data_IF_322306086307
#
_entry.id   IF_322306086307
#
_cell.length_a   1.000
_cell.length_b   1.000
_cell.length_c   1.000
_cell.angle_alpha   90.00
_cell.angle_beta   90.00
_cell.angle_gamma   90.00
#
_symmetry.space_group_name_H-M   'P 1'
#
loop_
_entity.id
_entity.type
_entity.pdbx_description
1 polymer ?
#
# COMPACT_ATOMS: atom_id res chain seq x y z
N UNK A 1 -34.56 41.72 40.83
CA UNK A 1 -35.79 41.80 40.57
C UNK A 1 -36.21 41.23 39.02
N UNK A 2 -36.33 39.72 38.94
CA UNK A 2 -37.50 39.80 38.69
C UNK A 2 -37.30 38.74 37.22
N UNK A 3 -37.45 37.40 37.40
CA UNK A 3 -38.34 36.51 37.30
C UNK A 3 -39.74 36.49 36.01
N UNK A 4 -39.92 35.51 35.76
CA UNK A 4 -41.09 34.61 35.30
C UNK A 4 -40.73 33.54 34.51
N UNK A 5 -40.79 31.99 34.64
CA UNK A 5 -41.55 31.40 34.45
C UNK A 5 -41.79 30.74 33.26
N UNK A 6 -41.57 29.60 33.23
CA UNK A 6 -42.82 28.31 32.83
C UNK A 6 -43.46 28.29 31.51
N UNK A 7 -43.63 26.89 30.75
CA UNK A 7 -43.86 25.40 31.35
C UNK A 7 -43.61 24.41 30.54
N UNK A 8 -43.77 23.26 30.97
CA UNK A 8 -44.13 22.07 29.44
C UNK A 8 -42.97 21.01 29.35
N UNK A 9 -42.71 19.65 29.91
CA UNK A 9 -43.18 18.83 30.51
C UNK A 9 -43.64 17.67 29.48
N UNK A 10 -42.50 16.83 29.56
CA UNK A 10 -42.81 15.49 29.46
C UNK A 10 -42.32 14.59 29.44
N UNK A 11 -42.21 13.97 30.84
CA UNK A 11 -41.72 12.80 31.19
C UNK A 11 -40.80 11.60 30.09
N UNK A 12 -39.18 11.11 30.66
CA UNK A 12 -39.48 10.07 31.56
C UNK A 12 -40.07 8.61 30.84
N UNK A 13 -39.19 7.85 31.30
CA UNK A 13 -37.98 7.27 32.28
C UNK A 13 -37.49 6.22 31.66
N UNK A 14 -35.77 6.15 31.85
CA UNK A 14 -35.27 4.84 32.20
C UNK A 14 -35.57 3.77 32.23
N UNK A 15 -36.05 2.33 32.49
CA UNK A 15 -36.06 1.75 33.47
C UNK A 15 -34.58 1.03 33.59
N UNK A 16 -34.53 0.48 34.77
CA UNK A 16 -32.97 0.31 35.20
C UNK A 16 -32.21 -1.30 35.53
N UNK A 17 -31.22 -1.18 35.65
CA UNK A 17 -29.90 -2.30 36.10
C UNK A 17 -30.86 -2.70 36.96
N UNK A 18 -31.41 -3.97 37.01
CA UNK A 18 -31.74 -5.15 38.06
C UNK A 18 -30.95 -6.19 37.82
N UNK A 19 -29.48 -6.73 38.38
CA UNK A 19 -29.55 -6.72 39.96
C UNK A 19 -31.12 -6.99 40.38
N UNK A 20 -30.88 -8.72 40.28
CA UNK A 20 -31.61 -9.28 41.43
C UNK A 20 -30.44 -10.25 41.97
N UNK A 21 -30.18 -9.70 43.19
CA UNK A 21 -29.32 -10.47 43.88
C UNK A 21 -30.59 -11.33 44.52
N UNK A 22 -30.40 -12.45 44.57
CA UNK A 22 -31.47 -13.41 45.17
C UNK A 22 -31.38 -13.41 46.50
N UNK A 23 -32.30 -13.26 47.49
CA UNK A 23 -32.03 -12.74 48.85
C UNK A 23 -31.70 -14.22 49.34
N UNK A 24 -30.78 -13.82 50.57
CA UNK A 24 -30.67 -15.42 51.04
C UNK A 24 -32.23 -15.56 51.84
N UNK A 25 -32.56 -16.30 51.61
CA UNK A 25 -34.38 -16.69 52.12
C UNK A 25 -33.88 -17.51 53.40
N UNK A 26 -33.96 -16.98 54.67
CA UNK A 26 -34.71 -17.46 56.10
C UNK A 26 -34.48 -18.57 56.33
N UNK A 27 -33.71 -18.55 57.62
CA UNK A 27 -33.54 -19.64 58.33
C UNK A 27 -35.29 -19.91 58.98
N UNK A 28 -36.30 -19.93 58.45
CA UNK A 28 -37.78 -20.36 58.45
C UNK A 28 -37.42 -22.15 59.26
N UNK A 29 -36.72 -22.04 60.42
CA UNK A 29 -37.50 -23.45 61.44
C UNK A 29 -38.95 -24.26 60.71
N UNK A 30 -39.34 -24.91 59.99
CA UNK A 30 -40.74 -25.58 59.95
C UNK A 30 -41.11 -25.81 61.13
N UNK A 31 -42.58 -25.34 61.50
CA UNK A 31 -43.03 -25.67 62.34
C UNK A 31 -42.91 -27.13 62.92
N UNK A 32 -42.42 -27.36 64.55
CA UNK A 32 -43.16 -28.59 64.43
C UNK A 32 -44.12 -28.97 64.48
N UNK A 33 -44.49 -30.32 63.78
CA UNK A 33 -45.71 -31.32 64.16
C UNK A 33 -46.51 -30.82 63.31
N UNK A 34 -46.37 -31.43 61.87
CA UNK A 34 -47.95 -32.38 60.98
C UNK A 34 -46.99 -32.63 60.37
N UNK A 35 -47.24 -34.31 61.13
CA UNK A 35 -46.64 -35.49 60.63
C UNK A 35 -47.70 -35.34 59.33
N UNK A 36 -47.50 -36.00 58.48
CA UNK A 36 -48.01 -35.79 57.43
C UNK A 36 -48.90 -36.98 57.95
N UNK A 37 -50.51 -37.10 57.74
CA UNK A 37 -50.97 -37.88 58.12
C UNK A 37 -51.27 -39.59 57.24
N UNK A 38 -51.11 -40.34 57.80
CA UNK A 38 -50.51 -41.68 57.22
C UNK A 38 -51.25 -41.85 55.63
N UNK A 39 -52.24 -41.24 55.96
CA UNK A 39 -52.77 -40.55 54.36
C UNK A 39 -52.23 -39.81 53.24
N UNK A 40 -51.40 -38.97 53.64
CA UNK A 40 -50.26 -38.15 52.67
C UNK A 40 -49.29 -38.79 52.14
N UNK A 41 -48.38 -39.50 53.59
CA UNK A 41 -47.57 -40.62 53.24
C UNK A 41 -47.60 -41.72 52.37
N UNK A 42 -49.00 -42.43 52.58
CA UNK A 42 -49.48 -43.22 51.93
C UNK A 42 -49.79 -42.76 49.91
N UNK A 43 -50.56 -41.77 49.98
CA UNK A 43 -50.64 -40.72 48.43
C UNK A 43 -49.13 -40.46 48.03
N UNK A 44 -48.58 -39.79 48.49
CA UNK A 44 -46.96 -39.90 48.05
C UNK A 44 -45.80 -40.84 47.85
N UNK A 45 -46.70 -42.29 49.07
CA UNK A 45 -46.21 -43.76 47.98
C UNK A 45 -46.98 -43.86 46.97
N UNK A 46 -47.94 -43.92 46.96
CA UNK A 46 -48.48 -44.55 45.64
C UNK A 46 -48.76 -43.12 44.24
N UNK A 47 -48.16 -41.89 44.79
CA UNK A 47 -47.85 -41.23 43.22
C UNK A 47 -46.14 -41.69 42.73
N UNK A 48 -45.85 -42.65 43.10
CA UNK A 48 -43.90 -43.13 42.75
C UNK A 48 -44.42 -43.54 41.57
N UNK A 49 -44.07 -42.86 40.72
CA UNK A 49 -43.37 -44.02 39.20
C UNK A 49 -43.31 -45.06 39.81
N UNK A 50 -44.22 -46.27 39.02
CA UNK A 50 -44.08 -47.83 39.11
C UNK A 50 -42.31 -47.94 38.96
N UNK A 51 -42.07 -48.91 38.95
CA UNK A 51 -40.98 -49.60 38.50
C UNK A 51 -40.37 -49.37 36.79
N UNK A 52 -41.71 -49.55 36.15
CA UNK A 52 -42.08 -49.97 34.79
C UNK A 52 -42.53 -48.27 34.13
N UNK A 53 -42.81 -47.09 34.60
CA UNK A 53 -42.68 -46.16 34.48
C UNK A 53 -41.23 -45.67 34.77
N UNK A 54 -40.65 -45.69 35.86
CA UNK A 54 -39.04 -45.26 36.17
C UNK A 54 -38.09 -45.85 35.10
N UNK A 55 -38.40 -47.12 34.63
CA UNK A 55 -37.60 -47.52 33.87
C UNK A 55 -37.91 -47.30 31.71
N UNK A 56 -39.18 -46.92 31.69
CA UNK A 56 -39.96 -46.02 30.33
C UNK A 56 -38.88 -44.83 30.56
N UNK A 57 -38.83 -44.17 31.45
CA UNK A 57 -38.17 -42.86 31.45
C UNK A 57 -36.66 -42.51 31.73
N UNK A 58 -35.71 -43.68 32.05
CA UNK A 58 -34.84 -43.94 31.88
C UNK A 58 -34.48 -44.99 30.38
N UNK A 59 -35.67 -45.34 30.18
CA UNK A 59 -34.89 -45.71 28.53
C UNK A 59 -35.12 -44.42 27.61
N UNK A 60 -36.07 -43.74 27.52
CA UNK A 60 -36.11 -42.17 27.18
C UNK A 60 -34.99 -41.61 26.86
N UNK A 61 -34.73 -40.93 28.30
CA UNK A 61 -32.80 -40.83 28.26
C UNK A 61 -32.36 -40.85 27.44
N UNK A 62 -32.12 -42.59 27.81
CA UNK A 62 -30.61 -43.09 27.37
C UNK A 62 -31.11 -43.05 25.55
N UNK A 63 -32.05 -43.27 24.81
CA UNK A 63 -32.80 -43.27 23.74
C UNK A 63 -32.45 -41.76 23.39
N UNK A 64 -32.87 -40.44 23.96
CA UNK A 64 -32.13 -39.19 23.55
C UNK A 64 -30.59 -38.71 23.71
N UNK A 65 -29.76 -39.57 24.71
CA UNK A 65 -28.39 -39.00 24.51
C UNK A 65 -27.86 -40.32 23.18
N UNK A 66 -28.41 -41.05 22.63
CA UNK A 66 -27.85 -42.15 21.60
C UNK A 66 -27.92 -41.54 20.53
N UNK A 67 -29.27 -40.50 20.58
CA UNK A 67 -29.44 -40.14 19.45
C UNK A 67 -29.05 -38.73 19.34
N UNK A 68 -28.45 -37.74 20.58
CA UNK A 68 -27.89 -36.84 20.64
C UNK A 68 -25.77 -37.17 20.14
N UNK A 69 -25.37 -38.35 20.46
CA UNK A 69 -24.40 -38.78 20.35
C UNK A 69 -24.37 -39.33 19.06
N UNK A 70 -25.40 -39.56 18.05
CA UNK A 70 -25.21 -40.34 16.91
C UNK A 70 -25.10 -38.41 15.90
N UNK A 71 -26.04 -37.68 16.49
CA UNK A 71 -26.32 -36.88 15.33
C UNK A 71 -25.17 -35.99 15.36
N UNK A 72 -24.08 -35.77 16.64
CA UNK A 72 -23.33 -35.29 17.53
C UNK A 72 -22.09 -35.61 16.04
N UNK A 73 -21.76 -37.33 16.20
CA UNK A 73 -20.97 -38.46 15.43
C UNK A 73 -21.28 -38.03 14.11
N UNK A 74 -22.51 -37.90 13.49
CA UNK A 74 -22.91 -37.02 11.55
C UNK A 74 -22.83 -36.22 11.32
N UNK A 75 -22.59 -35.20 12.41
CA UNK A 75 -22.22 -33.94 12.53
C UNK A 75 -20.51 -34.01 12.03
N UNK A 76 -20.18 -34.75 12.94
CA UNK A 76 -18.71 -34.74 13.20
C UNK A 76 -18.24 -35.10 11.89
N UNK A 77 -18.51 -36.24 11.54
CA UNK A 77 -18.07 -36.87 10.16
C UNK A 77 -18.48 -36.32 9.36
N UNK A 78 -19.84 -35.72 8.83
CA UNK A 78 -20.08 -34.50 7.88
C UNK A 78 -18.90 -33.15 7.78
N UNK A 79 -18.48 -32.73 8.90
CA UNK A 79 -17.47 -31.57 8.78
C UNK A 79 -16.30 -31.68 8.49
N UNK A 80 -16.01 -33.68 8.70
CA UNK A 80 -14.84 -33.97 8.84
C UNK A 80 -15.13 -34.52 7.19
N UNK A 81 -15.90 -34.84 6.39
CA UNK A 81 -15.78 -34.95 5.25
C UNK A 81 -15.88 -33.76 4.31
N UNK A 82 -16.18 -32.81 5.13
CA UNK A 82 -16.45 -31.40 4.24
C UNK A 82 -15.23 -30.85 4.27
N UNK A 83 -13.86 -31.02 5.09
CA UNK A 83 -12.98 -30.19 5.00
C UNK A 83 -11.92 -31.38 4.70
N UNK A 84 -12.13 -32.59 4.21
CA UNK A 84 -11.46 -33.44 3.96
C UNK A 84 -11.25 -34.17 2.50
N UNK A 85 -13.34 -33.45 1.89
CA UNK A 85 -13.52 -34.56 0.45
C UNK A 85 -14.04 -33.30 -0.21
N UNK A 86 -14.05 -32.04 0.53
CA UNK A 86 -14.48 -31.00 -0.81
C UNK A 86 -13.24 -30.14 -0.80
N UNK A 87 -12.98 -29.95 -2.47
CA UNK A 87 -11.86 -29.49 -2.77
C UNK A 87 -11.79 -27.85 -2.21
N UNK A 88 -10.54 -27.54 -2.04
CA UNK A 88 -10.55 -26.14 -2.01
C UNK A 88 -11.11 -25.10 -3.14
N UNK A 89 -11.73 -24.06 -2.81
CA UNK A 89 -11.49 -22.61 -3.88
C UNK A 89 -10.63 -22.66 -4.49
N UNK A 90 -10.57 -22.32 -5.87
CA UNK A 90 -9.47 -21.76 -6.53
C UNK A 90 -8.68 -19.98 -5.63
N UNK A 91 -7.72 -20.50 -5.08
CA UNK A 91 -6.99 -18.84 -4.71
C UNK A 91 -6.05 -18.80 -5.16
N UNK A 92 -5.81 -17.90 -6.18
CA UNK A 92 -4.88 -16.72 -6.43
C UNK A 92 -3.55 -16.58 -5.16
N UNK A 93 -2.48 -17.14 -5.72
CA UNK A 93 -1.13 -16.54 -4.91
C UNK A 93 -0.64 -15.63 -6.33
N UNK A 94 0.37 -14.42 -5.41
CA UNK A 94 1.09 -13.54 -7.00
C UNK A 94 2.57 -14.01 -6.00
N UNK A 95 3.40 -13.83 -6.84
CA UNK A 95 5.01 -14.04 -6.27
C UNK A 95 5.28 -13.02 -7.37
N UNK A 96 6.65 -11.66 -6.92
CA UNK A 96 6.60 -11.28 -5.73
C UNK A 96 4.40 -10.57 -5.42
N UNK A 97 4.62 -10.59 -3.97
CA UNK A 97 3.35 -9.48 -3.21
C UNK A 97 3.75 -8.48 -2.61
N UNK A 98 4.17 -7.33 -2.65
CA UNK A 98 3.56 -6.42 -3.51
C UNK A 98 4.57 -6.51 -4.99
N UNK A 99 4.38 -6.44 -6.05
CA UNK A 99 5.22 -6.07 -7.15
C UNK A 99 5.94 -5.02 -6.87
N UNK A 100 7.77 -4.77 -7.26
CA UNK A 100 8.05 -3.41 -7.19
C UNK A 100 8.77 -3.08 -8.45
N UNK A 101 8.54 -2.57 -9.67
CA UNK A 101 8.90 -2.14 -10.44
C UNK A 101 10.41 -1.30 -10.66
N UNK A 102 10.94 -1.08 -9.55
CA UNK A 102 12.24 -0.27 -9.43
C UNK A 102 11.83 1.56 -9.44
N UNK A 103 12.90 1.85 -9.21
CA UNK A 103 13.50 2.99 -10.20
C UNK A 103 13.36 2.89 -11.35
N UNK A 104 12.39 4.28 -12.49
CA UNK A 104 12.72 4.23 -13.60
C UNK A 104 12.65 5.67 -14.11
N UNK A 105 13.59 5.87 -15.18
CA UNK A 105 13.76 7.62 -15.84
C UNK A 105 12.59 7.75 -16.43
N UNK A 106 11.93 9.32 -15.96
CA UNK A 106 10.44 9.74 -16.33
C UNK A 106 10.55 9.53 -17.80
N UNK A 107 9.54 9.53 -18.69
CA UNK A 107 9.50 9.28 -20.17
C UNK A 107 10.19 7.97 -20.59
N UNK A 108 11.07 7.03 -20.26
CA UNK A 108 12.08 6.14 -20.57
C UNK A 108 11.22 4.93 -20.07
N UNK A 109 11.31 3.70 -20.79
CA UNK A 109 10.52 2.46 -20.91
C UNK A 109 11.73 1.56 -19.80
N UNK A 110 10.89 1.19 -19.09
CA UNK A 110 11.95 0.15 -17.62
C UNK A 110 12.39 -1.05 -17.71
N UNK A 111 12.94 -1.60 -17.20
CA UNK A 111 13.24 -3.31 -17.50
C UNK A 111 12.08 -3.78 -16.90
N UNK A 112 11.69 -4.61 -17.79
CA UNK A 112 10.98 -5.89 -17.87
C UNK A 112 10.85 -7.06 -16.43
N UNK A 113 9.99 -7.05 -15.73
CA UNK A 113 9.54 -7.42 -14.91
C UNK A 113 8.60 -8.50 -14.94
N UNK A 114 8.92 -9.74 -13.96
CA UNK A 114 7.92 -10.99 -14.09
C UNK A 114 7.24 -10.45 -13.00
N UNK A 115 5.55 -11.13 -13.06
CA UNK A 115 4.65 -11.59 -12.02
C UNK A 115 4.19 -13.09 -12.15
N UNK A 116 4.57 -13.69 -11.13
CA UNK A 116 3.64 -14.95 -11.36
C UNK A 116 2.71 -15.00 -10.17
N UNK A 117 1.52 -16.08 -11.10
CA UNK A 117 0.25 -16.32 -10.31
C UNK A 117 0.20 -17.68 -10.14
N UNK A 118 0.26 -18.31 -9.05
CA UNK A 118 -0.19 -19.45 -8.63
C UNK A 118 -1.40 -19.83 -8.79
N UNK A 119 -2.10 -21.05 -8.50
CA UNK A 119 -3.46 -21.30 -8.28
C UNK A 119 -2.95 -22.46 -7.18
N UNK A 120 -3.32 -21.78 -5.76
CA UNK A 120 -3.29 -22.60 -4.94
C UNK A 120 -4.05 -23.75 -4.16
N UNK A 121 -5.63 -23.15 -4.80
CA UNK A 121 -6.63 -23.97 -4.95
C UNK A 121 -6.75 -25.61 -5.55
N UNK A 122 -7.47 -25.93 -5.27
CA UNK A 122 -7.71 -27.48 -5.47
C UNK A 122 -8.76 -27.52 -6.92
N UNK A 123 -9.73 -26.35 -7.23
CA UNK A 123 -10.16 -26.57 -7.90
C UNK A 123 -9.85 -25.31 -9.47
N UNK A 124 -9.95 -25.62 -10.60
CA UNK A 124 -9.55 -25.11 -11.35
C UNK A 124 -9.64 -23.52 -11.59
N UNK A 125 -9.23 -22.64 -11.68
CA UNK A 125 -9.32 -21.07 -11.62
C UNK A 125 -9.60 -20.45 -13.24
N UNK A 126 -11.08 -20.14 -13.73
CA UNK A 126 -11.05 -19.75 -14.76
C UNK A 126 -10.55 -18.24 -14.94
N UNK A 127 -9.74 -17.75 -15.53
CA UNK A 127 -9.13 -16.32 -15.52
C UNK A 127 -9.42 -15.81 -17.11
N UNK A 128 -10.26 -14.91 -17.10
CA UNK A 128 -11.00 -14.30 -18.28
C UNK A 128 -10.19 -13.04 -18.77
N UNK A 129 -9.44 -12.14 -17.99
CA UNK A 129 -8.54 -11.43 -18.46
C UNK A 129 -7.68 -10.67 -17.23
N UNK A 130 -6.46 -9.81 -17.78
CA UNK A 130 -6.20 -9.10 -16.67
C UNK A 130 -6.35 -7.81 -17.26
N UNK A 131 -6.98 -6.73 -15.89
CA UNK A 131 -6.74 -5.52 -16.28
C UNK A 131 -5.93 -4.56 -15.04
N UNK A 132 -5.59 -3.47 -15.42
CA UNK A 132 -4.80 -2.50 -14.59
C UNK A 132 -5.59 -1.37 -14.30
N UNK A 133 -5.53 -1.48 -12.77
CA UNK A 133 -6.35 -0.22 -11.89
C UNK A 133 -5.24 0.60 -11.48
N UNK A 134 -5.65 1.61 -10.78
CA UNK A 134 -5.57 2.76 -9.90
C UNK A 134 -5.02 4.16 -10.22
N UNK A 135 -4.25 5.01 -9.63
CA UNK A 135 -3.58 6.30 -10.49
C UNK A 135 -2.90 6.11 -11.44
N UNK A 136 -1.80 5.32 -11.55
CA UNK A 136 -0.69 5.33 -12.45
C UNK A 136 -0.88 4.53 -13.26
N UNK A 137 -2.05 3.57 -13.47
CA UNK A 137 -2.32 2.17 -14.35
C UNK A 137 -1.69 2.56 -15.97
N UNK A 138 -2.30 3.65 -16.23
CA UNK A 138 -1.87 4.26 -17.70
C UNK A 138 -0.01 4.08 -17.80
N UNK A 139 0.70 4.04 -17.12
CA UNK A 139 2.10 4.20 -16.70
C UNK A 139 2.86 2.90 -16.87
N UNK A 140 1.70 1.61 -16.57
CA UNK A 140 2.54 0.26 -16.33
C UNK A 140 1.30 -0.11 -17.78
N UNK A 141 2.58 -0.98 -18.16
CA UNK A 141 2.28 -1.61 -19.40
C UNK A 141 2.13 -2.94 -19.29
N UNK A 142 1.11 -3.75 -19.71
CA UNK A 142 1.47 -5.36 -19.66
C UNK A 142 2.13 -5.58 -21.36
N UNK A 143 3.04 -6.11 -21.40
CA UNK A 143 3.70 -6.57 -22.45
C UNK A 143 3.17 -7.75 -23.26
N UNK A 144 3.43 -8.89 -22.09
CA UNK A 144 3.22 -9.96 -22.65
C UNK A 144 2.33 -10.97 -21.19
N UNK A 145 1.30 -11.54 -21.21
CA UNK A 145 0.88 -12.16 -20.60
C UNK A 145 0.14 -14.01 -20.89
N UNK A 146 0.51 -15.36 -20.34
CA UNK A 146 -0.25 -16.76 -20.46
C UNK A 146 -1.37 -16.88 -19.37
N UNK A 147 -1.75 -15.76 -18.61
CA UNK A 147 -3.13 -15.94 -17.97
C UNK A 147 -4.54 -15.80 -18.91
N UNK A 148 -4.78 -15.74 -19.40
CA UNK A 148 -5.95 -14.91 -20.10
C UNK A 148 -6.78 -16.15 -20.68
N UNK A 149 -7.90 -15.82 -20.70
CA UNK A 149 -8.64 -16.86 -21.69
C UNK A 149 -8.66 -18.47 -21.41
N UNK A 150 -8.27 -18.51 -20.38
CA UNK A 150 -7.80 -20.02 -19.68
C UNK A 150 -8.23 -20.83 -18.60
N UNK A 151 -8.02 -21.75 -18.02
CA UNK A 151 -8.74 -22.06 -16.71
C UNK A 151 -6.57 -22.36 -16.56
N UNK A 152 -6.38 -22.02 -14.98
CA UNK A 152 -5.28 -22.33 -13.75
C UNK A 152 -5.57 -23.56 -13.45
N UNK A 153 -5.14 -25.06 -13.29
CA UNK A 153 -5.45 -25.72 -12.57
C UNK A 153 -4.88 -25.67 -11.43
N UNK A 154 -4.77 -26.80 -10.77
CA UNK A 154 -4.48 -26.87 -9.44
C UNK A 154 -2.93 -26.74 -8.93
N UNK A 155 -2.07 -25.88 -8.40
CA UNK A 155 -0.78 -25.57 -8.62
C UNK A 155 -0.22 -25.15 -9.83
N UNK A 156 -1.25 -25.16 -11.05
CA UNK A 156 -0.51 -24.42 -12.09
C UNK A 156 -0.33 -23.19 -12.13
N UNK A 157 1.16 -22.43 -12.70
CA UNK A 157 1.21 -20.99 -12.45
C UNK A 157 1.56 -20.85 -13.59
N UNK A 158 1.15 -18.88 -14.00
CA UNK A 158 1.04 -18.65 -15.53
C UNK A 158 1.89 -16.86 -14.96
N UNK A 159 2.65 -16.53 -15.99
CA UNK A 159 3.55 -15.33 -15.99
C UNK A 159 2.99 -14.34 -17.22
N UNK A 160 3.09 -13.30 -16.16
CA UNK A 160 3.13 -11.89 -16.51
C UNK A 160 3.96 -11.15 -16.67
N UNK A 161 4.19 -10.33 -17.63
CA UNK A 161 5.30 -9.40 -17.67
C UNK A 161 5.13 -8.29 -18.09
N UNK A 162 5.41 -7.07 -17.22
CA UNK A 162 5.15 -6.03 -16.72
C UNK A 162 6.30 -5.01 -17.19
N UNK A 163 5.90 -3.64 -17.32
CA UNK A 163 7.11 -2.26 -17.50
C UNK A 163 6.46 -1.17 -17.20
N UNK A 164 7.09 -0.46 -16.48
CA UNK A 164 6.75 0.91 -16.15
C UNK A 164 7.23 2.08 -16.81
N UNK A 165 6.41 2.98 -17.33
CA UNK A 165 7.13 4.15 -17.91
C UNK A 165 6.49 5.24 -17.31
N UNK A 166 7.25 5.74 -15.81
CA UNK A 166 6.94 6.88 -15.27
C UNK A 166 6.46 8.24 -16.25
N UNK A 167 5.14 8.99 -15.83
CA UNK A 167 4.99 10.48 -16.85
C UNK A 167 5.90 11.45 -16.01
N UNK A 168 6.52 11.25 -15.01
CA UNK A 168 7.03 12.51 -14.09
C UNK A 168 7.52 11.63 -12.68
N UNK A 169 8.29 12.55 -11.73
CA UNK A 169 9.07 11.93 -10.30
C UNK A 169 8.27 11.43 -9.17
N UNK A 170 8.56 10.92 -9.01
CA UNK A 170 8.03 9.96 -7.62
C UNK A 170 7.21 8.68 -7.31
N UNK A 171 6.74 8.40 -6.09
CA UNK A 171 5.71 7.20 -6.05
C UNK A 171 5.01 6.53 -7.67
N UNK A 172 5.01 5.46 -7.89
CA UNK A 172 3.76 5.33 -9.06
C UNK A 172 2.97 3.96 -8.48
N UNK A 173 2.09 4.24 -8.39
CA UNK A 173 0.78 2.55 -7.85
C UNK A 173 -0.08 2.62 -8.87
N UNK A 174 -0.02 0.98 -9.02
CA UNK A 174 -0.96 0.62 -10.11
C UNK A 174 -1.53 -1.01 -9.27
N UNK A 175 -2.55 -1.57 -9.31
CA UNK A 175 -2.71 -2.86 -9.33
C UNK A 175 -2.59 -3.85 -10.92
N UNK A 176 -2.78 -4.91 -10.44
CA UNK A 176 -2.98 -5.54 -11.44
C UNK A 176 -4.60 -6.48 -10.55
N UNK A 177 -5.84 -6.53 -11.66
CA UNK A 177 -6.70 -7.25 -11.26
C UNK A 177 -6.66 -8.31 -12.25
N UNK A 178 -7.10 -9.47 -11.51
CA UNK A 178 -7.39 -10.54 -12.51
C UNK A 178 -9.12 -10.47 -12.53
N UNK A 179 -9.60 -10.84 -13.72
CA UNK A 179 -11.22 -10.86 -14.39
C UNK A 179 -11.27 -12.45 -14.29
N UNK A 180 -12.44 -13.22 -13.83
CA UNK A 180 -12.84 -14.01 -14.04
C UNK A 180 -14.30 -14.32 -13.12
N UNK A 181 -14.86 -15.34 -12.69
CA UNK A 181 -15.67 -15.61 -11.49
C UNK A 181 -15.23 -16.60 -10.74
N UNK A 182 -14.76 -15.49 -9.86
CA UNK A 182 -14.10 -15.81 -8.27
C UNK A 182 -15.63 -15.15 -7.58
N UNK A 183 -15.87 -16.05 -7.14
CA UNK A 183 -17.00 -15.52 -5.92
C UNK A 183 -16.90 -15.18 -4.70
N UNK A 184 -15.37 -14.55 -4.85
CA UNK A 184 -15.21 -13.25 -4.20
C UNK A 184 -14.75 -12.04 -4.46
N UNK A 185 -14.08 -11.24 -3.46
CA UNK A 185 -14.11 -9.91 -4.12
C UNK A 185 -12.63 -9.70 -5.00
N UNK A 186 -12.68 -8.53 -5.61
CA UNK A 186 -11.32 -8.46 -6.68
C UNK A 186 -10.32 -9.40 -5.93
N UNK A 187 -9.81 -10.23 -7.06
CA UNK A 187 -8.10 -10.27 -6.78
C UNK A 187 -7.12 -9.80 -7.40
N UNK A 188 -6.63 -9.10 -6.85
CA UNK A 188 -5.49 -7.83 -6.78
C UNK A 188 -4.20 -8.31 -6.40
N UNK A 189 -3.12 -7.78 -7.33
CA UNK A 189 -1.86 -7.66 -6.84
C UNK A 189 -0.94 -6.06 -6.87
N UNK A 190 -0.81 -5.35 -5.74
CA UNK A 190 0.13 -3.91 -5.78
C UNK A 190 0.88 -3.97 -7.14
N UNK A 191 0.94 -3.14 -7.81
CA UNK A 191 2.38 -2.40 -8.51
C UNK A 191 2.75 -1.47 -7.94
N UNK A 192 4.09 -1.08 -7.50
CA UNK A 192 4.55 0.00 -7.23
C UNK A 192 5.99 -0.09 -8.08
N UNK A 193 6.50 1.46 -8.16
CA UNK A 193 7.47 1.77 -9.11
C UNK A 193 7.86 3.08 -8.47
N UNK A 194 8.96 4.25 -9.00
CA UNK A 194 9.50 5.21 -9.05
C UNK A 194 10.06 5.93 -9.90
N UNK A 195 9.37 6.78 -10.52
CA UNK A 195 10.08 7.82 -11.64
C UNK A 195 11.12 8.28 -10.69
N UNK A 196 12.33 8.53 -11.52
CA UNK A 196 13.45 9.33 -11.43
C UNK A 196 13.76 10.40 -11.98
N UNK A 197 14.14 11.52 -12.19
CA UNK A 197 14.86 12.01 -13.04
C UNK A 197 16.30 13.23 -12.52
N UNK A 198 17.07 13.43 -13.49
CA UNK A 198 18.20 14.45 -13.24
C UNK A 198 17.58 15.83 -13.13
N UNK A 199 18.28 16.56 -12.20
CA UNK A 199 17.99 17.81 -11.90
C UNK A 199 18.86 18.96 -11.62
N UNK A 200 19.70 19.32 -12.80
CA UNK A 200 20.72 20.27 -12.65
C UNK A 200 20.19 21.55 -11.67
N UNK A 201 21.07 21.83 -10.54
CA UNK A 201 21.13 23.25 -10.23
C UNK A 201 22.17 24.12 -10.27
N UNK A 202 22.68 25.44 -10.64
CA UNK A 202 23.60 26.18 -10.30
C UNK A 202 23.31 26.83 -9.70
N UNK A 203 24.56 27.62 -8.47
CA UNK A 203 24.94 27.92 -7.43
C UNK A 203 24.80 29.82 -7.79
N UNK A 204 25.00 29.73 -8.75
CA UNK A 204 24.41 31.35 -9.29
C UNK A 204 24.24 31.15 -10.73
N UNK A 205 22.97 32.31 -10.97
CA UNK A 205 22.46 32.75 -12.46
C UNK A 205 22.49 33.69 -12.76
N UNK A 206 23.52 34.54 -12.31
CA UNK A 206 24.39 35.45 -12.64
C UNK A 206 25.96 35.97 -11.73
N UNK A 207 27.17 35.86 -12.66
CA UNK A 207 28.05 36.36 -11.82
C UNK A 207 28.67 37.76 -12.44
N UNK A 208 28.89 38.65 -11.45
CA UNK A 208 29.10 40.13 -11.45
C UNK A 208 30.40 40.14 -11.40
N UNK A 209 31.70 40.67 -12.18
CA UNK A 209 33.07 40.85 -11.84
C UNK A 209 32.79 41.98 -11.49
N UNK A 210 32.57 42.91 -11.02
CA UNK A 210 32.17 44.58 -10.92
C UNK A 210 33.46 45.23 -11.96
N UNK A 211 33.70 46.40 -11.76
CA UNK A 211 34.25 47.69 -13.04
C UNK A 211 35.76 46.97 -12.72
N UNK A 212 36.19 46.53 -14.06
CA UNK A 212 37.66 45.92 -14.16
C UNK A 212 38.30 47.27 -15.39
N UNK A 213 39.20 47.65 -15.28
CA UNK A 213 40.41 48.16 -15.62
C UNK A 213 40.55 47.63 -17.33
N UNK A 214 40.58 47.94 -18.37
CA UNK A 214 40.94 47.04 -19.64
C UNK A 214 42.41 46.81 -19.15
N UNK A 215 42.76 45.63 -19.82
CA UNK A 215 43.73 44.65 -19.74
C UNK A 215 44.29 44.02 -18.21
N UNK A 216 43.17 44.14 -16.98
CA UNK A 216 43.49 43.99 -15.93
C UNK A 216 42.56 42.39 -15.64
N UNK A 217 42.71 41.36 -14.97
CA UNK A 217 42.44 40.15 -14.53
C UNK A 217 41.43 40.68 -13.38
N UNK A 218 40.48 39.92 -13.03
CA UNK A 218 39.58 39.86 -11.61
C UNK A 218 40.08 38.21 -11.07
N UNK A 219 39.65 38.40 -9.23
CA UNK A 219 39.77 37.01 -9.05
C UNK A 219 38.79 35.76 -9.65
N UNK A 220 39.28 34.71 -9.68
CA UNK A 220 37.84 33.51 -10.32
C UNK A 220 36.68 33.43 -9.33
N UNK A 221 35.57 33.93 -10.51
CA UNK A 221 34.91 33.80 -9.42
C UNK A 221 34.25 31.88 -10.00
N UNK A 222 34.01 31.23 -8.60
CA UNK A 222 33.49 29.78 -8.61
C UNK A 222 31.92 29.54 -9.03
N UNK A 223 31.26 28.79 -10.02
CA UNK A 223 30.00 28.59 -9.88
C UNK A 223 30.41 26.82 -9.81
N UNK A 224 29.24 26.54 -9.05
CA UNK A 224 28.82 25.48 -8.62
C UNK A 224 27.59 24.91 -9.05
N UNK A 225 27.80 23.22 -9.95
CA UNK A 225 26.53 22.89 -10.30
C UNK A 225 26.75 21.71 -9.70
N UNK A 226 24.97 21.74 -9.45
CA UNK A 226 25.00 20.23 -8.13
C UNK A 226 23.69 19.54 -9.07
N UNK A 227 23.90 18.42 -8.87
CA UNK A 227 22.55 17.34 -9.24
C UNK A 227 21.67 17.38 -8.35
N UNK A 228 20.28 17.69 -8.36
CA UNK A 228 19.52 18.20 -7.10
C UNK A 228 18.20 16.75 -7.30
N UNK A 229 18.48 16.22 -8.61
CA UNK A 229 17.64 15.19 -9.08
C UNK A 229 17.58 13.86 -8.00
N UNK A 230 16.98 12.80 -8.74
CA UNK A 230 16.74 11.52 -8.20
C UNK A 230 17.58 10.26 -9.05
N UNK A 231 17.82 10.75 -10.50
CA UNK A 231 18.65 10.33 -11.21
C UNK A 231 20.02 10.93 -11.08
N UNK A 232 20.83 9.76 -12.08
CA UNK A 232 22.12 10.01 -12.26
C UNK A 232 22.50 12.00 -13.35
N UNK A 233 22.92 13.00 -13.62
CA UNK A 233 22.90 13.75 -14.43
C UNK A 233 24.13 13.76 -15.22
N UNK A 234 24.28 13.62 -16.19
CA UNK A 234 25.21 14.12 -17.21
C UNK A 234 25.80 15.02 -17.37
N UNK A 235 26.39 15.73 -17.76
CA UNK A 235 26.94 16.76 -18.29
C UNK A 235 27.85 16.40 -19.66
N UNK A 236 26.99 17.05 -20.59
CA UNK A 236 28.05 16.38 -21.64
C UNK A 236 29.24 17.49 -22.17
N UNK A 237 29.09 19.21 -22.18
CA UNK A 237 29.38 20.15 -22.00
C UNK A 237 29.42 21.26 -21.52
N UNK A 238 30.40 22.01 -21.16
CA UNK A 238 30.54 23.16 -20.98
C UNK A 238 31.40 24.51 -21.93
N UNK A 239 29.69 25.08 -22.08
CA UNK A 239 30.14 26.35 -23.41
C UNK A 239 30.26 27.87 -23.08
N UNK A 240 30.96 28.60 -23.52
CA UNK A 240 30.92 29.32 -23.14
C UNK A 240 30.64 30.47 -24.35
N UNK A 241 29.56 31.39 -24.20
CA UNK A 241 28.76 31.94 -25.04
C UNK A 241 28.50 33.44 -25.10
N UNK A 242 28.38 34.18 -26.28
CA UNK A 242 28.09 35.97 -26.45
C UNK A 242 29.20 36.54 -26.73
N UNK A 243 29.02 37.91 -27.01
CA UNK A 243 29.58 38.66 -28.00
C UNK A 243 31.04 38.81 -27.42
N UNK A 244 30.99 39.09 -25.87
CA UNK A 244 32.27 39.63 -25.34
C UNK A 244 32.73 38.05 -24.38
N UNK A 245 32.76 36.86 -25.16
CA UNK A 245 33.06 35.73 -24.46
C UNK A 245 34.95 35.40 -24.13
N UNK A 246 35.56 36.11 -25.59
CA UNK A 246 37.18 36.32 -25.23
C UNK A 246 37.18 36.82 -24.05
N UNK A 247 36.66 37.84 -23.36
CA UNK A 247 37.15 38.61 -22.10
C UNK A 247 37.19 38.00 -20.68
N UNK A 248 36.30 36.39 -21.10
CA UNK A 248 36.00 35.53 -19.89
C UNK A 248 37.07 34.14 -19.76
N UNK A 249 37.82 34.03 -19.03
CA UNK A 249 38.54 33.56 -18.90
C UNK A 249 38.49 31.99 -18.24
N UNK A 250 38.13 30.85 -18.79
CA UNK A 250 37.74 29.44 -17.97
C UNK A 250 39.31 29.12 -17.20
N UNK A 251 39.36 28.68 -16.06
CA UNK A 251 40.75 28.36 -15.62
C UNK A 251 40.55 27.09 -15.04
N UNK A 252 39.39 26.65 -14.29
CA UNK A 252 39.02 24.93 -13.87
C UNK A 252 37.88 24.69 -14.42
N UNK A 253 37.71 23.75 -14.93
CA UNK A 253 36.22 23.07 -15.07
C UNK A 253 36.58 21.99 -14.85
N UNK A 254 35.24 21.59 -13.97
CA UNK A 254 35.41 19.93 -13.32
C UNK A 254 33.48 19.64 -14.33
N UNK A 255 33.05 20.06 -14.68
CA UNK A 255 31.57 19.33 -14.95
C UNK A 255 31.46 19.04 -16.86
N UNK A 256 33.20 19.76 -16.93
CA UNK A 256 32.28 18.94 -18.99
C UNK A 256 32.89 17.59 -18.61
N UNK A 257 31.99 16.42 -19.40
CA UNK A 257 31.84 14.92 -19.67
C UNK A 257 31.57 14.71 -18.26
N UNK A 258 31.38 14.96 -17.37
CA UNK A 258 30.65 14.27 -16.07
C UNK A 258 29.64 13.65 -15.87
N UNK A 259 29.29 12.55 -14.94
CA UNK A 259 27.98 12.08 -14.45
C UNK A 259 28.02 12.13 -12.91
N UNK A 260 27.14 13.42 -12.28
CA UNK A 260 27.16 13.38 -11.09
C UNK A 260 25.61 12.78 -10.44
N UNK A 261 26.22 11.76 -9.61
CA UNK A 261 25.27 11.10 -8.52
C UNK A 261 24.24 11.93 -7.81
N UNK A 262 23.07 11.92 -7.89
CA UNK A 262 21.97 12.59 -7.04
C UNK A 262 22.72 13.23 -5.13
N UNK A 263 22.93 14.30 -5.22
CA UNK A 263 23.58 15.10 -4.49
C UNK A 263 25.13 15.40 -4.70
N UNK A 264 25.79 15.02 -5.83
CA UNK A 264 26.99 15.41 -6.09
C UNK A 264 27.16 16.82 -6.88
N UNK A 265 28.00 17.05 -6.69
CA UNK A 265 28.56 18.73 -7.51
C UNK A 265 29.70 18.82 -8.61
N UNK A 266 29.90 19.64 -9.25
CA UNK A 266 30.64 19.76 -9.75
C UNK A 266 31.69 21.62 -9.97
N UNK A 267 32.32 21.96 -9.95
CA UNK A 267 33.05 23.83 -9.90
C UNK A 267 33.28 24.20 -11.39
N UNK A 268 32.87 24.77 -11.76
CA UNK A 268 33.43 25.60 -13.01
C UNK A 268 33.83 26.55 -12.63
N UNK A 269 35.28 27.40 -12.73
CA UNK A 269 35.74 28.35 -12.32
C UNK A 269 36.25 29.64 -13.81
N UNK A 270 35.44 30.43 -13.29
CA UNK A 270 35.91 31.32 -14.87
C UNK A 270 36.59 32.85 -13.65
N UNK A 271 37.74 33.70 -14.52
CA UNK A 271 38.01 34.70 -14.34
C UNK A 271 37.43 35.97 -15.52
N UNK A 272 37.35 37.37 -14.86
CA UNK A 272 37.35 38.27 -16.11
C UNK A 272 38.47 39.56 -16.53
N UNK A 273 38.67 39.54 -17.76
CA UNK A 273 39.86 40.40 -18.04
C UNK A 273 39.60 41.11 -19.31
N UNK A 274 39.10 42.22 -19.45
CA UNK A 274 38.37 42.96 -20.18
C UNK A 274 39.33 43.48 -21.50
N UNK A 275 39.38 43.09 -22.70
CA UNK A 275 40.04 43.75 -23.62
C UNK A 275 39.47 44.64 -24.37
N UNK A 276 38.43 45.83 -23.82
CA UNK A 276 37.90 46.70 -24.61
C UNK A 276 37.12 47.35 -23.39
N UNK A 277 36.77 48.78 -23.34
CA UNK A 277 36.06 50.05 -22.51
C UNK A 277 34.70 49.44 -23.04
N UNK A 278 33.46 49.06 -21.85
CA UNK A 278 32.08 49.25 -22.21
C UNK A 278 31.83 47.68 -21.47
N UNK A 279 30.86 47.77 -20.87
CA UNK A 279 29.76 46.88 -20.27
C UNK A 279 29.84 45.55 -20.92
N UNK A 280 30.43 44.53 -21.02
CA UNK A 280 31.10 42.83 -21.60
C UNK A 280 29.67 42.17 -20.85
N UNK A 281 29.42 41.29 -21.47
CA UNK A 281 28.85 39.83 -21.19
C UNK A 281 29.24 38.71 -21.82
N UNK A 282 28.86 37.38 -21.35
CA UNK A 282 29.09 36.55 -21.75
C UNK A 282 28.08 35.03 -21.21
N UNK A 283 27.67 34.36 -21.13
CA UNK A 283 26.86 33.25 -21.06
C UNK A 283 27.68 31.68 -21.02
N UNK A 284 27.59 30.85 -19.95
CA UNK A 284 28.04 30.05 -19.98
C UNK A 284 26.81 28.98 -19.54
N UNK A 285 26.85 27.81 -21.08
CA UNK A 285 25.93 26.92 -20.91
C UNK A 285 26.35 25.51 -20.66
N UNK A 286 25.31 25.15 -19.73
CA UNK A 286 25.78 23.79 -19.20
C UNK A 286 24.52 22.73 -20.10
N UNK A 287 25.93 21.44 -20.94
CA UNK A 287 24.68 20.75 -21.56
C UNK A 287 24.61 19.64 -20.98
N UNK A 288 23.39 19.05 -20.22
CA UNK A 288 22.98 18.15 -19.83
C UNK A 288 22.05 17.30 -20.17
N UNK A 289 21.75 16.10 -19.66
CA UNK A 289 20.50 15.35 -19.79
C UNK A 289 19.49 15.66 -19.13
N UNK A 290 19.31 16.70 -18.03
CA UNK A 290 19.17 17.17 -17.31
C UNK A 290 17.21 17.12 -17.70
N UNK A 291 16.00 16.66 -17.00
CA UNK A 291 14.46 17.34 -17.23
C UNK A 291 14.40 18.72 -17.40
N UNK A 292 14.85 19.28 -16.37
CA UNK A 292 14.60 20.77 -16.60
C UNK A 292 15.36 21.26 -17.64
N UNK A 293 15.62 22.53 -18.12
CA UNK A 293 16.02 23.41 -18.96
C UNK A 293 17.32 23.73 -18.96
N UNK A 294 18.39 23.77 -20.14
CA UNK A 294 19.50 24.01 -19.85
C UNK A 294 19.77 25.06 -19.08
N UNK A 295 21.03 24.81 -18.07
CA UNK A 295 21.41 25.75 -17.16
C UNK A 295 21.98 26.88 -17.23
N UNK A 296 21.93 28.24 -17.55
CA UNK A 296 22.52 29.04 -18.12
C UNK A 296 22.87 30.11 -17.34
N UNK A 297 24.35 30.48 -17.36
CA UNK A 297 24.71 31.52 -16.09
C UNK A 297 25.49 32.53 -16.89
N UNK A 298 24.61 33.64 -16.38
CA UNK A 298 25.22 34.88 -16.85
C UNK A 298 26.43 35.48 -16.29
N UNK A 299 27.30 36.50 -17.38
CA UNK A 299 28.64 36.92 -16.87
C UNK A 299 28.65 38.45 -17.30
N UNK A 300 28.97 38.77 -16.30
CA UNK A 300 28.87 40.36 -16.49
C UNK A 300 30.06 41.13 -15.90
#
# INVERSE_FOLDING_TARGET
MTDKRSAGDSAGRRPPREMWDFPLRGDERPPPGLGLTEEEHVAARAAQPTPRQRRSVQDRRALRRKAGWVLMLVLLFGAIAYLLFWPSPPRAVFHPDPMSLGQQRVGIPGESQFLSITNEGERPMPISGLILRGPAAKEFELVSEDCSARELAALESCKVELELTPSAVGSREALVELQGDFRQAPVTVALAGTGIAPMLQVSSEEVDFGSRDVGSTSAASTVTVTNVGTAPLGIEAVELKGASRSDFRPQRDRCTSVSLQPGEDCSFRVAFSPRAAGRRSAEISFKSDSLGSASIVRLE
#
